data_IF_033293481600
#
_entry.id   IF_033293481600
#
_cell.length_a   1.000
_cell.length_b   1.000
_cell.length_c   1.000
_cell.angle_alpha   90.00
_cell.angle_beta   90.00
_cell.angle_gamma   90.00
#
_symmetry.space_group_name_H-M   'P 1'
#
loop_
_entity.id
_entity.type
_entity.pdbx_description
1 polymer ?
#
# COMPACT_ATOMS: atom_id res chain seq x y z
N UNK A 1 21.87 -42.47 4.45
CA UNK A 1 21.46 -42.73 5.92
C UNK A 1 22.68 -43.34 6.24
N UNK A 2 23.29 -43.20 7.64
CA UNK A 2 24.49 -43.32 8.09
C UNK A 2 23.83 -43.82 9.98
N UNK A 3 24.19 -45.00 9.93
CA UNK A 3 24.08 -45.05 11.72
C UNK A 3 24.85 -44.72 12.39
N UNK A 4 24.52 -43.96 13.34
CA UNK A 4 25.32 -43.17 14.54
C UNK A 4 25.03 -44.01 15.68
N UNK A 5 26.20 -44.11 17.02
CA UNK A 5 25.87 -44.26 18.05
C UNK A 5 25.74 -43.32 19.07
N UNK A 6 24.97 -43.71 20.30
CA UNK A 6 25.17 -42.46 20.89
C UNK A 6 25.69 -41.13 21.11
N UNK A 7 27.06 -41.35 20.47
CA UNK A 7 28.12 -40.29 20.43
C UNK A 7 28.27 -40.01 19.34
N UNK A 8 27.26 -39.88 18.52
CA UNK A 8 27.53 -39.30 16.97
C UNK A 8 28.13 -40.30 16.11
N UNK A 9 28.83 -41.24 16.60
CA UNK A 9 30.01 -41.98 15.96
C UNK A 9 29.63 -42.89 14.91
N UNK A 10 29.91 -42.74 13.64
CA UNK A 10 29.22 -43.75 12.48
C UNK A 10 30.03 -44.99 12.34
N UNK A 11 28.53 -45.63 13.01
CA UNK A 11 28.67 -47.71 12.99
C UNK A 11 28.26 -48.42 11.95
N UNK A 12 28.17 -47.84 10.58
CA UNK A 12 27.75 -48.61 9.08
C UNK A 12 27.23 -47.82 8.32
N UNK A 13 27.33 -47.69 7.13
CA UNK A 13 27.19 -47.54 5.86
C UNK A 13 25.99 -48.50 5.36
N UNK A 14 24.98 -48.09 5.34
CA UNK A 14 24.00 -48.84 4.13
C UNK A 14 24.37 -48.89 2.71
N UNK A 15 24.25 -50.41 2.56
CA UNK A 15 25.16 -50.77 0.81
C UNK A 15 24.69 -49.82 -0.17
N UNK A 16 23.80 -48.80 -0.29
CA UNK A 16 23.26 -48.36 -1.39
C UNK A 16 22.92 -46.52 -0.77
N UNK A 17 23.73 -45.93 -0.70
CA UNK A 17 23.29 -44.26 -0.44
C UNK A 17 22.03 -44.01 -1.50
N UNK A 18 20.92 -43.71 -0.52
CA UNK A 18 19.77 -42.93 -1.61
C UNK A 18 20.14 -41.69 -1.99
N UNK A 19 20.58 -41.58 -3.11
CA UNK A 19 20.98 -39.90 -3.18
C UNK A 19 19.82 -39.28 -3.12
N UNK A 20 19.58 -37.95 -2.63
CA UNK A 20 19.02 -37.17 -2.88
C UNK A 20 18.60 -36.59 -3.73
N UNK A 21 16.94 -36.52 -4.10
CA UNK A 21 15.96 -36.39 -5.15
C UNK A 21 15.97 -34.71 -5.09
N UNK A 22 16.29 -34.31 -6.47
CA UNK A 22 16.52 -32.55 -6.32
C UNK A 22 14.40 -31.90 -6.35
N UNK A 23 14.68 -31.35 -5.64
CA UNK A 23 13.41 -30.43 -5.45
C UNK A 23 12.63 -29.95 -6.89
N UNK A 24 11.34 -29.39 -6.69
CA UNK A 24 10.50 -29.01 -7.36
C UNK A 24 11.51 -27.37 -7.37
N UNK A 25 11.18 -26.83 -8.58
CA UNK A 25 11.55 -24.92 -8.61
C UNK A 25 9.94 -24.76 -8.74
N UNK A 26 10.47 -23.16 -8.02
CA UNK A 26 8.98 -22.43 -7.86
C UNK A 26 9.34 -21.20 -8.33
N UNK A 27 8.96 -20.80 -9.79
CA UNK A 27 8.89 -19.90 -10.93
C UNK A 27 7.76 -18.87 -9.64
N UNK A 28 8.52 -17.40 -9.33
CA UNK A 28 7.77 -15.94 -9.16
C UNK A 28 7.81 -15.40 -10.04
N UNK A 29 6.64 -14.05 -10.02
CA UNK A 29 6.43 -13.55 -10.83
C UNK A 29 7.95 -12.14 -10.48
N UNK A 30 8.46 -12.05 -9.62
CA UNK A 30 9.65 -11.14 -9.34
C UNK A 30 10.27 -10.83 -10.97
N UNK A 31 10.53 -9.58 -11.23
CA UNK A 31 11.66 -9.14 -11.73
C UNK A 31 12.73 -8.45 -11.03
N UNK A 32 13.61 -8.96 -11.30
CA UNK A 32 14.93 -8.68 -10.21
C UNK A 32 15.78 -7.30 -10.68
N UNK A 33 15.09 -6.22 -11.60
CA UNK A 33 15.54 -5.21 -11.77
C UNK A 33 15.00 -4.30 -11.07
N UNK A 34 13.13 -4.36 -11.06
CA UNK A 34 12.28 -3.57 -10.20
C UNK A 34 12.51 -3.54 -8.95
N UNK A 35 12.71 -5.46 -8.69
CA UNK A 35 13.07 -5.30 -6.85
C UNK A 35 14.25 -5.12 -6.67
N UNK A 36 15.36 -4.75 -7.05
CA UNK A 36 16.42 -4.09 -6.59
C UNK A 36 16.16 -2.40 -6.70
N UNK A 37 15.99 -2.00 -7.78
CA UNK A 37 15.84 -0.69 -7.68
C UNK A 37 14.94 0.17 -6.68
N UNK A 38 13.54 -0.88 -6.36
CA UNK A 38 12.66 -0.98 -4.98
C UNK A 38 13.79 -1.01 -3.64
N UNK A 39 13.95 -1.40 -3.46
CA UNK A 39 14.78 -2.04 -2.70
C UNK A 39 16.21 -1.00 -1.84
N UNK A 40 16.67 -0.22 -3.48
CA UNK A 40 17.93 0.75 -3.52
C UNK A 40 17.06 1.90 -3.39
N UNK A 41 15.74 2.65 -3.66
CA UNK A 41 15.30 3.65 -3.12
C UNK A 41 14.91 3.88 -1.32
N UNK A 42 14.61 2.75 -1.20
CA UNK A 42 14.22 2.10 0.42
C UNK A 42 15.45 2.46 1.29
N UNK A 43 16.85 2.47 0.38
CA UNK A 43 17.72 1.99 1.68
C UNK A 43 18.24 3.18 2.43
N UNK A 44 18.46 3.27 3.52
CA UNK A 44 18.64 4.36 4.86
C UNK A 44 17.02 4.74 5.13
N UNK A 45 16.40 4.37 4.77
CA UNK A 45 14.91 4.92 5.50
C UNK A 45 14.36 3.63 5.86
N UNK A 46 13.51 4.10 6.63
CA UNK A 46 12.04 2.38 7.25
C UNK A 46 10.91 2.96 5.81
N UNK A 47 10.69 1.37 5.63
CA UNK A 47 9.51 1.88 4.78
C UNK A 47 9.55 0.74 4.33
N UNK A 48 8.28 0.22 3.03
CA UNK A 48 7.88 -0.91 2.21
C UNK A 48 7.38 -0.07 0.91
N UNK A 49 7.79 -1.16 0.26
CA UNK A 49 7.00 -0.79 -1.46
C UNK A 49 6.64 -2.21 -1.88
N UNK A 50 5.27 -1.94 -2.83
CA UNK A 50 4.98 -3.09 -3.76
C UNK A 50 4.80 -2.43 -4.97
N UNK A 51 5.01 -3.38 -6.18
CA UNK A 51 4.79 -3.37 -7.48
C UNK A 51 4.24 -4.38 -7.79
N UNK A 52 2.90 -4.02 -8.61
CA UNK A 52 1.82 -5.41 -8.96
C UNK A 52 1.43 -4.60 -10.40
N UNK A 53 1.12 -5.83 -10.85
CA UNK A 53 0.49 -6.05 -12.25
C UNK A 53 -1.20 -6.01 -12.16
N UNK A 54 -1.46 -4.75 -13.09
CA UNK A 54 -2.90 -4.55 -12.84
C UNK A 54 -4.01 -5.62 -12.65
N UNK A 55 -3.52 -5.88 -14.04
CA UNK A 55 -4.52 -7.03 -14.81
C UNK A 55 -5.03 -8.14 -14.24
N UNK A 56 -3.35 -8.96 -13.42
CA UNK A 56 -3.47 -10.10 -13.06
C UNK A 56 -2.98 -10.40 -11.69
N UNK A 57 -2.75 -9.74 -10.81
CA UNK A 57 -2.15 -9.61 -9.41
C UNK A 57 -0.85 -9.90 -9.38
N UNK A 58 -0.17 -10.12 -10.14
CA UNK A 58 0.89 -10.74 -10.20
C UNK A 58 1.88 -9.57 -9.30
N UNK A 59 3.01 -9.93 -8.40
CA UNK A 59 3.66 -8.89 -7.85
C UNK A 59 5.17 -9.07 -7.78
N UNK A 60 5.61 -7.74 -8.82
CA UNK A 60 6.49 -8.25 -9.31
C UNK A 60 8.08 -7.52 -8.80
N UNK A 61 7.62 -6.98 -8.13
CA UNK A 61 8.31 -6.34 -6.86
C UNK A 61 8.15 -5.99 -5.41
N UNK A 62 8.63 -6.29 -4.08
CA UNK A 62 7.48 -6.21 -3.29
C UNK A 62 8.98 -6.05 -1.80
N UNK A 63 9.03 -5.05 -1.33
CA UNK A 63 10.80 -5.03 -0.74
C UNK A 63 10.08 -3.89 0.98
N UNK A 64 10.48 -3.99 2.15
CA UNK A 64 10.75 -3.55 3.18
C UNK A 64 12.23 -3.54 3.61
N UNK A 65 12.26 -1.97 4.33
CA UNK A 65 13.90 -1.76 4.78
C UNK A 65 13.22 -1.49 6.43
N UNK A 66 14.20 -1.44 7.54
CA UNK A 66 15.19 -2.20 7.05
C UNK A 66 15.01 -4.10 6.90
N UNK A 67 15.69 -4.39 6.34
CA UNK A 67 16.22 -5.59 6.17
C UNK A 67 16.75 -6.62 6.29
N UNK A 68 16.95 -7.69 6.22
CA UNK A 68 18.36 -8.54 6.65
C UNK A 68 18.53 -9.23 5.36
N UNK A 69 19.91 -10.42 5.41
CA UNK A 69 20.41 -11.02 4.28
C UNK A 69 19.57 -12.45 4.88
N UNK A 70 18.70 -12.96 4.22
CA UNK A 70 18.10 -14.50 4.09
C UNK A 70 19.06 -15.19 4.30
N UNK A 71 20.01 -15.36 3.93
CA UNK A 71 21.35 -16.59 3.88
C UNK A 71 21.90 -16.44 5.83
N UNK A 72 21.35 -15.38 6.50
CA UNK A 72 21.55 -15.78 7.92
C UNK A 72 20.98 -17.29 8.21
N UNK A 73 19.53 -17.49 7.84
CA UNK A 73 19.17 -18.99 8.47
C UNK A 73 19.73 -20.08 7.58
N UNK A 74 20.98 -19.81 6.65
CA UNK A 74 21.51 -21.20 6.05
C UNK A 74 22.92 -21.09 7.24
N UNK A 75 22.77 -20.47 7.70
CA UNK A 75 24.33 -20.65 8.94
C UNK A 75 23.79 -20.80 10.48
N UNK A 76 24.48 -21.47 10.81
CA UNK A 76 24.45 -21.57 12.75
C UNK A 76 24.72 -19.86 13.10
N UNK A 77 23.48 -19.23 14.13
CA UNK A 77 23.52 -18.25 14.55
C UNK A 77 23.34 -18.32 16.22
N UNK A 78 23.78 -17.25 16.16
CA UNK A 78 23.16 -17.28 18.25
C UNK A 78 21.82 -16.57 18.56
N UNK A 79 21.32 -17.14 19.81
CA UNK A 79 19.95 -15.85 20.34
C UNK A 79 19.99 -14.40 19.95
N UNK A 80 21.24 -14.01 20.13
CA UNK A 80 21.46 -12.69 20.36
C UNK A 80 20.78 -12.33 18.70
N UNK A 81 21.94 -12.79 17.66
CA UNK A 81 21.66 -12.48 16.16
C UNK A 81 20.17 -12.44 15.87
N UNK A 82 19.45 -13.68 16.35
CA UNK A 82 18.32 -13.96 16.54
C UNK A 82 17.16 -12.82 16.68
N UNK A 83 17.52 -12.40 17.77
CA UNK A 83 16.97 -11.39 18.92
C UNK A 83 16.58 -10.02 18.11
N UNK A 84 18.07 -9.76 17.44
CA UNK A 84 18.24 -8.47 16.18
C UNK A 84 17.63 -8.04 15.28
N UNK A 85 16.87 -9.30 14.60
CA UNK A 85 16.13 -9.32 13.42
C UNK A 85 14.52 -8.78 14.00
N UNK A 86 14.31 -8.93 15.31
CA UNK A 86 12.89 -8.41 15.90
C UNK A 86 12.88 -6.86 17.03
N UNK A 87 14.37 -6.87 16.85
CA UNK A 87 14.66 -5.59 18.17
C UNK A 87 14.21 -4.36 17.28
N UNK A 88 13.18 -3.50 18.37
CA UNK A 88 13.04 -2.10 17.26
C UNK A 88 13.79 -0.74 17.68
N UNK A 89 15.12 -1.21 18.16
CA UNK A 89 16.31 -0.47 18.40
C UNK A 89 16.79 -0.75 16.69
N UNK A 90 16.69 -1.65 16.18
CA UNK A 90 17.44 -2.18 15.06
C UNK A 90 16.18 -2.07 13.70
N UNK A 91 15.16 -1.29 13.95
CA UNK A 91 14.00 -1.00 13.07
C UNK A 91 13.35 -2.63 13.01
N UNK A 92 13.36 -3.42 13.82
CA UNK A 92 12.72 -4.88 13.28
C UNK A 92 12.98 -5.29 12.07
N UNK A 93 14.21 -5.45 11.14
CA UNK A 93 14.26 -6.02 9.83
C UNK A 93 13.70 -7.01 9.32
N UNK A 94 12.91 -8.23 10.59
CA UNK A 94 11.98 -9.48 10.08
C UNK A 94 11.00 -9.09 9.75
N UNK A 95 10.28 -7.64 9.69
CA UNK A 95 8.96 -6.98 9.78
C UNK A 95 8.75 -6.62 7.91
N UNK A 96 7.81 -7.71 7.18
CA UNK A 96 7.31 -6.82 6.30
C UNK A 96 6.91 -5.53 5.85
N UNK A 97 7.23 -4.35 5.72
CA UNK A 97 6.58 -3.36 6.05
C UNK A 97 5.43 -3.07 4.71
N UNK A 98 5.81 -4.27 3.77
CA UNK A 98 4.80 -3.86 2.72
C UNK A 98 3.72 -4.72 2.98
N UNK A 99 3.33 -5.44 3.46
CA UNK A 99 1.97 -6.73 3.60
C UNK A 99 2.03 -6.52 5.45
N UNK A 100 2.65 -6.23 6.20
CA UNK A 100 2.60 -6.92 7.65
C UNK A 100 2.70 -5.27 8.72
N UNK A 101 2.44 -4.26 8.28
CA UNK A 101 3.00 -3.02 8.65
C UNK A 101 1.48 -2.48 8.49
N UNK A 102 0.92 -1.61 9.64
CA UNK A 102 -0.31 -0.90 9.32
C UNK A 102 0.15 0.37 9.87
N UNK A 103 -0.25 1.18 8.66
CA UNK A 103 -0.11 2.76 8.25
C UNK A 103 -1.07 3.66 8.12
N UNK A 104 -1.22 4.76 8.88
CA UNK A 104 -2.15 5.51 8.00
C UNK A 104 -2.03 5.86 6.81
N UNK A 105 -2.80 5.89 5.57
CA UNK A 105 -2.28 5.79 4.04
C UNK A 105 -2.42 7.05 3.65
N UNK A 106 -2.73 8.49 4.57
CA UNK A 106 -2.41 10.01 4.16
C UNK A 106 -3.41 10.03 3.16
N UNK A 107 -2.84 11.08 2.40
CA UNK A 107 -3.64 11.60 1.02
C UNK A 107 -3.61 10.13 -0.01
N UNK A 108 -3.17 9.15 -0.05
CA UNK A 108 -3.41 8.57 -1.36
C UNK A 108 -4.56 7.40 -0.96
N UNK A 109 -5.51 7.40 -0.09
CA UNK A 109 -7.06 7.46 0.57
C UNK A 109 -8.05 7.88 -0.13
N UNK A 110 -7.30 9.37 -0.73
CA UNK A 110 -8.62 10.52 -1.24
C UNK A 110 -9.08 9.86 -2.34
N UNK A 111 -8.05 8.51 -2.98
CA UNK A 111 -8.86 7.78 -4.30
C UNK A 111 -10.17 6.87 -4.05
N UNK A 112 -9.96 6.82 -2.46
CA UNK A 112 -10.86 5.41 -1.79
C UNK A 112 -12.30 6.60 -1.43
N UNK A 113 -11.94 7.51 -1.22
CA UNK A 113 -13.26 8.62 -1.16
C UNK A 113 -13.67 9.20 -2.10
N UNK A 114 -12.71 9.47 -3.15
CA UNK A 114 -13.47 10.29 -4.43
C UNK A 114 -14.35 8.67 -5.32
N UNK A 115 -13.66 7.68 -4.94
CA UNK A 115 -14.84 6.49 -5.83
C UNK A 115 -15.93 6.91 -5.26
N UNK A 116 -16.21 7.02 -3.57
CA UNK A 116 -17.08 6.73 -2.57
C UNK A 116 -18.22 8.13 -2.94
N UNK A 117 -17.68 9.15 -3.15
CA UNK A 117 -18.33 10.53 -3.53
C UNK A 117 -18.65 10.70 -5.03
N UNK A 118 -18.25 9.67 -5.45
CA UNK A 118 -18.89 9.79 -7.32
C UNK A 118 -20.07 8.77 -7.27
N UNK A 119 -19.79 7.20 -6.59
CA UNK A 119 -20.67 6.40 -6.73
C UNK A 119 -21.97 6.22 -5.85
N UNK A 120 -21.57 7.53 -4.64
CA UNK A 120 -22.47 7.76 -3.81
C UNK A 120 -23.33 8.52 -3.89
N UNK A 121 -23.31 9.68 -5.15
CA UNK A 121 -23.85 10.43 -5.59
C UNK A 121 -23.92 11.78 -4.70
N UNK A 122 -22.47 11.98 -3.86
CA UNK A 122 -22.34 13.15 -3.24
C UNK A 122 -22.06 13.99 -3.82
N UNK A 123 -21.08 13.73 -5.17
CA UNK A 123 -20.23 14.91 -5.89
C UNK A 123 -20.62 14.36 -7.47
N UNK A 124 -20.45 15.03 -8.73
CA UNK A 124 -19.82 14.97 -9.76
C UNK A 124 -18.85 15.36 -9.87
N UNK A 125 -17.82 14.87 -11.06
CA UNK A 125 -16.63 15.36 -11.61
C UNK A 125 -16.39 16.93 -12.14
N UNK A 126 -17.62 17.36 -12.46
CA UNK A 126 -17.74 18.88 -12.22
C UNK A 126 -17.97 20.18 -11.35
N UNK A 127 -18.59 19.79 -10.22
CA UNK A 127 -18.69 19.84 -8.87
C UNK A 127 -17.82 20.64 -8.28
N UNK A 128 -17.67 21.85 -8.44
CA UNK A 128 -16.95 22.81 -7.78
C UNK A 128 -16.90 23.39 -6.16
N UNK A 129 -16.21 23.34 -5.65
CA UNK A 129 -16.19 23.32 -4.30
C UNK A 129 -14.76 24.71 -4.02
N UNK A 130 -14.87 25.92 -3.17
CA UNK A 130 -14.40 27.06 -2.53
C UNK A 130 -13.56 26.60 -1.36
N UNK A 131 -12.13 26.04 -1.64
CA UNK A 131 -10.97 25.91 -0.76
C UNK A 131 -10.08 26.85 -0.14
N UNK A 132 -10.66 27.75 0.97
CA UNK A 132 -10.15 28.83 1.47
C UNK A 132 -9.10 28.10 2.40
N UNK A 133 -8.25 27.31 2.20
CA UNK A 133 -6.71 26.68 2.95
C UNK A 133 -7.69 25.64 4.14
N UNK A 134 -8.91 25.80 4.91
CA UNK A 134 -9.27 25.13 5.97
C UNK A 134 -10.70 25.18 5.77
N UNK A 135 -11.44 24.56 6.83
CA UNK A 135 -13.05 24.16 6.90
C UNK A 135 -13.33 23.72 8.25
N UNK A 136 -14.32 24.50 9.01
CA UNK A 136 -14.70 24.70 10.23
C UNK A 136 -16.07 23.61 10.26
N UNK A 137 -15.91 22.32 10.93
CA UNK A 137 -16.58 21.28 11.45
C UNK A 137 -16.96 21.27 12.89
N UNK A 138 -18.05 21.54 13.61
CA UNK A 138 -18.25 21.77 14.77
C UNK A 138 -17.33 23.01 15.84
N UNK A 139 -16.70 22.77 16.23
CA UNK A 139 -15.71 23.74 17.21
C UNK A 139 -14.21 23.38 16.53
N UNK A 140 -14.00 22.69 15.54
CA UNK A 140 -13.13 22.03 15.02
C UNK A 140 -12.31 22.47 13.63
N UNK A 141 -11.25 23.80 13.56
CA UNK A 141 -10.15 23.54 12.71
C UNK A 141 -9.86 22.96 11.51
N UNK A 142 -10.09 22.70 10.79
CA UNK A 142 -9.60 21.27 9.48
C UNK A 142 -9.11 22.44 8.66
N UNK A 143 -7.45 22.11 8.71
CA UNK A 143 -6.78 23.07 7.32
C UNK A 143 -5.79 21.56 6.19
N UNK A 144 -5.82 22.08 5.44
CA UNK A 144 -4.83 21.87 4.05
C UNK A 144 -3.38 21.63 4.57
N UNK A 145 -2.84 20.58 4.48
CA UNK A 145 -0.99 21.14 4.59
C UNK A 145 -0.51 22.34 4.24
N UNK A 146 -0.08 22.36 5.25
CA UNK A 146 0.62 24.37 5.34
C UNK A 146 0.03 25.13 5.62
N UNK A 147 -1.95 25.13 5.44
CA UNK A 147 -2.38 25.97 5.55
C UNK A 147 -2.96 26.82 3.68
N UNK A 148 -2.42 25.94 2.84
CA UNK A 148 -2.50 26.31 1.52
C UNK A 148 -4.07 26.67 0.66
N UNK A 149 -3.96 27.79 0.09
CA UNK A 149 -5.40 28.34 -0.40
C UNK A 149 -5.16 27.67 -1.97
N UNK A 150 -6.42 26.81 -2.13
CA UNK A 150 -6.64 26.74 -3.27
C UNK A 150 -7.80 26.89 -4.25
N UNK A 151 -8.56 27.96 -3.43
CA UNK A 151 -9.17 28.59 -4.23
C UNK A 151 -10.49 27.96 -5.25
N UNK A 152 -11.13 28.20 -6.02
CA UNK A 152 -12.36 26.76 -6.43
C UNK A 152 -11.41 25.89 -7.06
N UNK A 153 -11.66 24.64 -6.55
CA UNK A 153 -11.46 23.11 -7.09
C UNK A 153 -12.29 22.45 -7.35
N UNK A 154 -12.53 21.77 -8.18
CA UNK A 154 -13.38 20.36 -8.44
C UNK A 154 -12.23 19.31 -8.47
N UNK A 155 -13.02 17.62 -8.34
CA UNK A 155 -12.19 16.72 -8.25
C UNK A 155 -10.97 16.50 -8.93
N UNK A 156 -10.89 17.28 -9.97
CA UNK A 156 -9.20 17.06 -10.55
C UNK A 156 -8.42 17.68 -10.35
N UNK A 157 -8.62 19.03 -10.16
CA UNK A 157 -7.69 19.62 -9.42
C UNK A 157 -8.07 19.38 -8.02
N UNK A 158 -8.71 19.13 -6.99
CA UNK A 158 -8.59 18.63 -5.36
C UNK A 158 -7.89 17.38 -5.13
N UNK A 159 -7.67 15.99 -6.33
CA UNK A 159 -6.55 15.67 -6.26
C UNK A 159 -5.44 15.91 -6.71
N UNK A 160 -5.10 16.73 -7.94
CA UNK A 160 -3.81 17.64 -8.38
C UNK A 160 -3.35 18.41 -7.35
N UNK A 161 -3.81 18.95 -6.68
CA UNK A 161 -3.42 19.89 -5.76
C UNK A 161 -3.25 18.88 -4.20
N UNK A 162 -3.94 17.76 -4.17
CA UNK A 162 -4.23 17.31 -2.91
C UNK A 162 -5.10 17.85 -1.60
N UNK A 163 -5.98 18.92 -2.39
CA UNK A 163 -6.76 19.38 -1.31
C UNK A 163 -7.72 18.73 0.08
N UNK A 164 -7.09 18.82 1.22
CA UNK A 164 -7.56 17.97 1.86
C UNK A 164 -9.24 18.79 2.29
N UNK A 165 -9.45 20.21 2.47
CA UNK A 165 -10.52 20.52 2.31
C UNK A 165 -11.90 20.00 1.51
N UNK A 166 -11.38 19.84 0.18
CA UNK A 166 -12.18 19.22 -0.38
C UNK A 166 -12.57 17.94 0.11
N UNK A 167 -12.10 16.96 0.19
CA UNK A 167 -11.84 15.96 1.02
C UNK A 167 -12.55 15.76 2.55
N UNK A 168 -12.45 16.71 3.42
CA UNK A 168 -13.53 17.06 4.51
C UNK A 168 -14.83 17.12 4.61
N UNK A 169 -15.04 18.01 3.47
CA UNK A 169 -16.00 18.32 2.92
C UNK A 169 -16.86 16.84 2.68
N UNK A 170 -16.43 16.15 1.57
CA UNK A 170 -17.02 14.58 1.40
C UNK A 170 -17.11 14.07 2.57
N UNK A 171 -15.82 13.73 3.60
CA UNK A 171 -15.92 12.94 4.66
C UNK A 171 -17.24 13.82 5.54
N UNK A 172 -17.24 14.77 5.83
CA UNK A 172 -18.67 15.47 6.43
C UNK A 172 -19.90 14.81 6.02
N UNK A 173 -19.96 15.11 4.59
CA UNK A 173 -21.22 15.04 3.96
C UNK A 173 -21.20 13.51 3.57
N UNK A 174 -20.30 12.77 3.61
CA UNK A 174 -20.71 11.10 3.73
C UNK A 174 -21.20 10.63 5.24
N UNK A 175 -20.79 11.24 6.21
CA UNK A 175 -21.43 10.36 7.90
C UNK A 175 -22.79 11.37 7.51
N UNK A 176 -23.07 12.09 7.34
CA UNK A 176 -24.45 12.44 7.36
C UNK A 176 -25.97 11.84 6.22
N UNK A 177 -24.91 11.08 5.45
CA UNK A 177 -25.94 10.19 4.15
C UNK A 177 -25.96 8.69 4.72
N UNK A 178 -27.33 8.53 5.00
CA UNK A 178 -27.77 6.91 4.97
C UNK A 178 -27.26 6.48 6.37
N UNK A 179 -26.94 5.73 6.85
CA UNK A 179 -26.11 4.90 7.62
C UNK A 179 -24.84 5.64 8.61
N UNK A 180 -23.99 6.67 7.87
CA UNK A 180 -22.80 7.12 7.47
C UNK A 180 -21.77 6.24 7.38
N UNK A 181 -21.60 5.01 6.27
CA UNK A 181 -20.52 4.05 5.99
C UNK A 181 -20.28 4.21 4.71
N UNK A 182 -20.54 5.46 4.12
CA UNK A 182 -20.12 5.09 2.58
C UNK A 182 -18.86 5.07 2.26
N UNK A 183 -18.11 5.71 2.70
CA UNK A 183 -16.51 5.69 2.51
C UNK A 183 -15.95 4.14 3.22
N UNK A 184 -16.21 3.91 4.33
CA UNK A 184 -16.42 2.87 5.02
C UNK A 184 -16.25 1.22 3.88
N UNK A 185 -17.70 1.43 3.16
CA UNK A 185 -18.19 0.27 2.57
C UNK A 185 -17.12 0.43 1.15
N UNK A 186 -16.78 1.43 0.58
CA UNK A 186 -15.93 1.56 -0.46
C UNK A 186 -14.67 1.11 0.08
N UNK A 187 -14.04 1.77 0.80
CA UNK A 187 -12.35 0.96 1.25
C UNK A 187 -12.89 -0.65 1.63
N UNK A 188 -13.55 -1.39 2.01
CA UNK A 188 -13.66 -2.60 2.18
C UNK A 188 -14.14 -3.00 0.07
N UNK A 189 -14.81 -2.61 -0.27
CA UNK A 189 -15.12 -3.20 -1.28
C UNK A 189 -14.01 -3.01 -2.34
N UNK A 190 -12.75 -2.23 -2.52
CA UNK A 190 -11.79 -1.86 -2.69
C UNK A 190 -9.98 -2.18 -2.71
N UNK A 191 -10.20 -3.28 -0.90
CA UNK A 191 -9.81 -4.34 -0.71
C UNK A 191 -8.99 -3.99 0.37
N UNK A 192 -9.67 -2.50 1.00
CA UNK A 192 -8.81 -2.41 3.21
C UNK A 192 -9.76 -2.97 3.75
N UNK A 193 -8.79 -3.13 5.02
CA UNK A 193 -9.25 -3.26 5.81
C UNK A 193 -10.07 -4.95 5.87
N UNK A 194 -9.20 -5.77 5.01
CA UNK A 194 -9.00 -7.41 5.07
C UNK A 194 -8.15 -7.79 4.68
N UNK A 195 -7.81 -9.15 4.87
CA UNK A 195 -6.59 -10.02 4.07
C UNK A 195 -6.36 -10.20 2.69
N UNK A 196 -5.83 -9.53 1.46
CA UNK A 196 -5.85 -10.05 0.13
C UNK A 196 -5.69 -11.28 -0.44
N UNK A 197 -5.34 -12.08 0.60
CA UNK A 197 -5.09 -13.89 0.35
C UNK A 197 -3.82 -13.81 -0.28
N UNK A 198 -2.69 -12.90 -0.34
CA UNK A 198 -1.56 -13.20 -0.74
C UNK A 198 -0.64 -14.51 -0.31
N UNK A 199 -0.02 -14.89 -1.18
CA UNK A 199 0.67 -16.30 -1.19
C UNK A 199 2.08 -16.21 -0.38
N UNK A 200 1.62 -14.76 0.69
CA UNK A 200 2.90 -14.92 1.90
C UNK A 200 2.10 -14.78 3.39
N UNK A 201 3.26 -15.08 4.34
CA UNK A 201 2.65 -15.51 5.73
C UNK A 201 2.72 -13.80 6.12
N UNK A 202 1.29 -13.89 7.50
CA UNK A 202 1.92 -12.59 8.24
C UNK A 202 1.66 -11.19 7.67
N UNK A 203 0.22 -11.12 6.66
CA UNK A 203 -0.19 -10.45 5.94
C UNK A 203 -1.01 -9.85 7.32
N UNK A 204 -1.07 -8.27 7.65
CA UNK A 204 -1.75 -7.37 8.48
C UNK A 204 -3.20 -6.96 7.65
N UNK A 205 -3.79 -7.52 8.19
CA UNK A 205 -5.28 -7.14 8.19
C UNK A 205 -5.80 -5.37 7.98
N UNK A 206 -5.05 -4.35 8.51
CA UNK A 206 -4.72 -2.98 9.16
C UNK A 206 -6.67 -3.02 9.37
N UNK A 207 -7.29 -1.69 9.45
CA UNK A 207 -8.83 -1.43 10.26
C UNK A 207 -9.02 -0.25 9.35
N UNK A 208 -10.32 -0.48 9.20
CA UNK A 208 -11.47 0.70 8.55
C UNK A 208 -11.95 0.86 9.39
N UNK A 209 -12.17 2.52 10.03
CA UNK A 209 -12.83 2.47 11.58
C UNK A 209 -14.38 2.77 11.28
N UNK A 210 -14.94 2.15 12.29
CA UNK A 210 -16.38 2.55 11.82
C UNK A 210 -17.23 3.40 13.79
N UNK A 211 -18.19 3.77 13.42
CA UNK A 211 -18.95 4.20 14.80
C UNK A 211 -18.66 2.90 15.62
N UNK A 212 -18.81 2.05 15.15
CA UNK A 212 -19.50 1.02 16.19
C UNK A 212 -18.31 0.23 17.03
N UNK A 213 -17.24 0.46 16.01
CA UNK A 213 -15.77 -0.33 16.50
C UNK A 213 -15.67 0.88 17.35
N UNK A 214 -15.32 2.21 17.24
CA UNK A 214 -14.75 3.36 18.01
C UNK A 214 -15.58 3.40 19.38
N UNK A 215 -16.97 3.36 19.24
CA UNK A 215 -17.72 3.20 20.16
C UNK A 215 -17.77 2.07 21.59
N UNK A 216 -17.01 1.19 21.14
CA UNK A 216 -16.75 0.00 21.60
C UNK A 216 -15.07 0.16 22.37
N UNK A 217 -14.58 0.82 21.72
CA UNK A 217 -13.22 0.79 22.34
C UNK A 217 -13.18 1.77 23.40
N UNK A 218 -14.15 2.70 23.38
CA UNK A 218 -14.39 4.28 24.48
C UNK A 218 -14.97 3.65 25.40
N UNK A 219 -16.06 2.26 25.43
CA UNK A 219 -16.74 2.09 26.64
C UNK A 219 -15.51 1.19 27.19
N UNK A 220 -14.49 0.62 26.60
CA UNK A 220 -13.29 -0.23 27.13
C UNK A 220 -12.57 0.67 27.62
N UNK A 221 -12.56 1.45 27.31
CA UNK A 221 -11.57 3.18 27.84
C UNK A 221 -10.17 3.10 27.10
N UNK A 222 -10.39 2.43 25.91
CA UNK A 222 -8.74 2.76 24.79
C UNK A 222 -8.85 3.49 24.02
N UNK A 223 -10.15 4.56 23.70
CA UNK A 223 -10.20 5.96 22.96
C UNK A 223 -10.58 6.71 24.08
N UNK A 224 -10.36 7.73 23.57
CA UNK A 224 -10.76 9.10 24.80
C UNK A 224 -12.42 9.82 24.43
N UNK A 225 -12.62 9.32 23.33
CA UNK A 225 -14.05 9.63 22.84
C UNK A 225 -15.06 8.81 21.86
N UNK A 226 -15.65 9.04 21.90
CA UNK A 226 -16.76 8.28 21.16
C UNK A 226 -16.45 8.36 19.80
N UNK A 227 -17.01 8.01 18.66
CA UNK A 227 -17.18 8.39 17.26
C UNK A 227 -18.04 9.84 17.39
N UNK A 228 -17.55 10.55 16.38
CA UNK A 228 -17.58 11.92 16.12
C UNK A 228 -18.16 12.16 14.64
N UNK A 229 -18.39 13.26 14.26
CA UNK A 229 -17.90 13.62 11.87
C UNK A 229 -16.55 13.48 12.37
N UNK A 230 -15.84 14.63 13.12
CA UNK A 230 -14.66 14.38 12.82
C UNK A 230 -13.71 13.69 12.43
N UNK A 231 -14.26 12.39 13.16
CA UNK A 231 -13.51 11.08 12.67
C UNK A 231 -13.37 10.64 11.48
N UNK A 232 -14.74 10.99 10.62
CA UNK A 232 -15.15 10.85 9.17
C UNK A 232 -14.40 11.38 8.39
N UNK A 233 -14.43 12.96 8.64
CA UNK A 233 -13.46 13.82 7.95
C UNK A 233 -11.93 13.64 8.28
N UNK A 234 -11.71 13.05 9.23
CA UNK A 234 -9.95 12.20 9.10
C UNK A 234 -10.35 11.65 8.09
N UNK A 235 -11.10 10.69 8.60
CA UNK A 235 -11.07 9.11 7.81
C UNK A 235 -10.81 9.14 6.13
N UNK A 236 -11.74 10.43 5.63
CA UNK A 236 -11.68 10.14 4.26
C UNK A 236 -10.84 11.08 3.94
N UNK A 237 -9.42 11.73 4.55
CA UNK A 237 -7.94 11.67 4.27
C UNK A 237 -6.93 10.67 4.54
N UNK A 238 -7.46 9.55 4.83
CA UNK A 238 -6.32 8.66 5.06
C UNK A 238 -5.93 8.30 6.38
N UNK A 239 -6.47 9.48 7.53
CA UNK A 239 -6.17 9.75 8.44
C UNK A 239 -6.86 9.16 9.94
N UNK A 240 -6.59 9.79 11.15
CA UNK A 240 -7.09 9.26 11.97
C UNK A 240 -7.10 7.68 12.49
N UNK A 241 -7.89 6.51 12.76
CA UNK A 241 -7.88 5.53 13.04
C UNK A 241 -8.01 4.25 11.95
N UNK A 242 -7.62 4.84 10.38
CA UNK A 242 -7.55 3.99 9.50
C UNK A 242 -6.19 3.27 9.68
N UNK A 243 -5.84 2.50 9.36
CA UNK A 243 -4.86 1.33 9.31
C UNK A 243 -4.53 -0.06 8.13
N UNK A 244 -3.73 0.56 7.28
CA UNK A 244 -3.58 -0.12 5.88
C UNK A 244 -2.44 -0.23 5.80
N UNK A 245 -1.88 -1.34 4.40
CA UNK A 245 -0.37 -1.53 4.66
C UNK A 245 -0.05 -0.80 2.95
N UNK A 246 0.72 -0.86 1.91
CA UNK A 246 1.19 -0.60 0.57
C UNK A 246 0.71 -1.52 -0.20
N UNK A 247 0.29 -3.13 0.02
CA UNK A 247 -0.33 -3.84 -0.64
C UNK A 247 -1.89 -3.69 -0.44
N UNK A 248 -2.26 -3.30 0.39
CA UNK A 248 -3.70 -3.29 0.14
C UNK A 248 -4.07 -1.81 -0.82
N UNK A 249 -2.66 -0.46 -0.36
CA UNK A 249 -3.56 0.33 -1.67
C UNK A 249 -3.02 -0.13 -2.55
N UNK A 250 -2.07 -0.42 -3.30
CA UNK A 250 -1.55 -0.97 -4.38
C UNK A 250 -2.72 -1.81 -4.89
N UNK A 251 -3.78 -2.95 -4.51
CA UNK A 251 -4.83 -3.35 -5.12
C UNK A 251 -5.97 -2.62 -5.15
N UNK A 252 -6.28 -1.41 -4.00
CA UNK A 252 -7.20 -0.65 -4.57
C UNK A 252 -7.05 0.37 -5.73
N UNK A 253 -5.46 0.81 -6.23
CA UNK A 253 -5.66 1.41 -7.33
C UNK A 253 -5.96 0.75 -8.45
N UNK A 254 -5.07 -0.74 -8.39
CA UNK A 254 -5.09 -1.45 -9.38
C UNK A 254 -6.92 -1.24 -9.55
N UNK A 255 -7.65 -1.85 -8.91
CA UNK A 255 -9.01 -2.01 -8.79
C UNK A 255 -9.60 -0.77 -9.63
N UNK A 256 -9.38 0.57 -9.27
CA UNK A 256 -9.50 1.72 -9.83
C UNK A 256 -9.12 1.81 -11.77
N UNK A 257 -7.94 1.55 -11.50
CA UNK A 257 -7.01 1.68 -13.23
C UNK A 257 -7.65 0.28 -14.01
N UNK A 258 -7.99 -1.04 -13.22
CA UNK A 258 -8.48 -1.67 -14.47
C UNK A 258 -10.22 -2.00 -14.36
N UNK A 259 -10.81 -0.64 -14.34
CA UNK A 259 -11.95 -0.80 -14.40
C UNK A 259 -13.12 -1.98 -13.10
N UNK A 260 -12.18 -1.84 -12.00
CA UNK A 260 -13.21 -2.18 -11.00
C UNK A 260 -13.08 -3.81 -10.23
N UNK A 261 -11.83 -4.23 -10.91
CA UNK A 261 -11.33 -5.33 -11.13
C UNK A 261 -10.42 -5.84 -9.61
N UNK A 262 -11.22 -6.12 -8.67
CA UNK A 262 -9.89 -6.32 -7.38
C UNK A 262 -9.18 -7.69 -7.17
N UNK A 263 -8.12 -7.60 -7.70
CA UNK A 263 -6.99 -8.74 -8.11
C UNK A 263 -6.81 -9.12 -6.87
N UNK A 264 -6.40 -10.46 -7.05
CA UNK A 264 -6.07 -10.84 -5.57
C UNK A 264 -4.13 -11.20 -6.21
N UNK A 265 -3.60 -10.56 -5.05
CA UNK A 265 -1.98 -10.70 -5.42
C UNK A 265 -1.25 -11.67 -5.21
N UNK A 266 -0.40 -12.09 -5.83
CA UNK A 266 0.45 -13.62 -5.58
C UNK A 266 1.69 -13.46 -6.51
N UNK A 267 3.14 -14.28 -5.99
CA UNK A 267 3.99 -14.62 -6.13
C UNK A 267 4.31 -15.56 -7.11
N UNK A 268 3.80 -16.65 -6.47
CA UNK A 268 4.10 -17.98 -7.51
C UNK A 268 3.37 -18.15 -8.53
N UNK A 269 4.37 -18.13 -9.51
CA UNK A 269 3.75 -18.33 -11.03
C UNK A 269 3.62 -19.85 -11.32
N UNK A 270 4.21 -20.70 -11.00
CA UNK A 270 4.59 -22.16 -11.52
C UNK A 270 5.40 -22.88 -10.77
N UNK A 271 5.13 -24.63 -10.87
CA UNK A 271 5.94 -25.54 -10.14
C UNK A 271 6.22 -25.79 -11.18
N UNK A 272 7.85 -26.31 -11.31
CA UNK A 272 8.86 -26.62 -12.16
C UNK A 272 10.00 -28.15 -11.69
N UNK A 273 9.82 -29.59 -12.61
CA UNK A 273 10.92 -30.14 -12.62
C UNK A 273 12.43 -29.20 -12.64
N UNK A 274 13.32 -30.11 -12.09
CA UNK A 274 14.25 -29.75 -12.18
C UNK A 274 15.41 -28.82 -13.68
N UNK A 275 14.55 -29.58 -14.70
CA UNK A 275 14.94 -29.12 -16.08
C UNK A 275 14.33 -28.43 -16.23
N UNK A 276 13.07 -27.25 -15.66
CA UNK A 276 12.71 -26.12 -15.84
C UNK A 276 11.00 -26.43 -17.35
N UNK A 277 11.19 -28.13 -16.80
CA UNK A 277 9.71 -27.75 -17.48
C UNK A 277 8.40 -27.45 -16.01
N UNK A 278 7.32 -27.10 -16.61
CA UNK A 278 6.30 -26.95 -16.07
C UNK A 278 5.72 -27.81 -15.94
N UNK A 279 5.18 -28.17 -14.52
CA UNK A 279 4.48 -29.69 -13.66
C UNK A 279 3.19 -28.89 -13.66
N UNK A 280 2.96 -27.88 -12.97
CA UNK A 280 1.67 -26.96 -12.44
C UNK A 280 1.64 -25.63 -12.86
N UNK A 281 0.89 -24.90 -13.12
CA UNK A 281 0.63 -23.63 -13.75
C UNK A 281 -0.62 -23.32 -12.38
N UNK A 282 0.07 -21.95 -11.36
CA UNK A 282 -0.22 -21.63 -10.27
C UNK A 282 -1.47 -20.07 -10.25
N UNK A 283 -2.63 -20.76 -11.10
CA UNK A 283 -3.54 -19.96 -11.31
C UNK A 283 -4.28 -18.81 -10.60
N UNK A 284 -4.27 -17.70 -10.37
CA UNK A 284 -5.23 -16.95 -9.23
C UNK A 284 -6.10 -15.82 -10.12
N UNK A 285 -7.60 -16.56 -9.83
CA UNK A 285 -8.58 -15.76 -10.37
C UNK A 285 -9.06 -14.39 -9.35
N UNK A 286 -9.37 -13.66 -10.32
CA UNK A 286 -9.52 -12.38 -9.40
C UNK A 286 -10.58 -12.71 -7.85
N UNK A 287 -10.11 -12.12 -7.41
CA UNK A 287 -10.83 -11.92 -5.89
C UNK A 287 -12.59 -11.66 -5.72
N UNK A 288 -12.75 -10.32 -6.35
CA UNK A 288 -14.28 -10.53 -7.14
C UNK A 288 -14.37 -9.07 -7.76
N UNK A 289 -15.20 -8.45 -8.77
CA UNK A 289 -15.77 -7.06 -8.56
C UNK A 289 -15.86 -6.12 -8.48
N UNK A 290 -16.02 -4.95 -8.66
CA UNK A 290 -16.52 -3.73 -8.01
C UNK A 290 -17.39 -2.71 -9.23
N UNK A 291 -18.15 -2.52 -9.47
CA UNK A 291 -19.00 -1.68 -10.69
C UNK A 291 -18.38 -0.19 -9.92
N UNK A 292 -17.54 0.33 -11.06
CA UNK A 292 -17.41 2.05 -10.88
C UNK A 292 -17.94 2.43 -12.39
N UNK A 293 -18.79 3.64 -12.46
CA UNK A 293 -18.97 4.19 -13.73
C UNK A 293 -17.88 4.61 -14.42
N UNK A 294 -17.67 4.30 -15.38
CA UNK A 294 -16.22 4.74 -16.53
C UNK A 294 -16.03 6.00 -16.65
N UNK A 295 -17.31 6.98 -15.87
CA UNK A 295 -16.77 8.30 -16.24
C UNK A 295 -16.41 8.75 -14.57
N UNK A 296 -16.53 7.48 -14.15
CA UNK A 296 -15.79 8.13 -12.62
C UNK A 296 -14.66 7.80 -12.77
N UNK A 297 -14.41 6.61 -12.84
CA UNK A 297 -13.09 6.14 -13.31
C UNK A 297 -12.31 7.29 -14.00
N UNK A 298 -12.49 8.08 -14.84
CA UNK A 298 -11.85 8.33 -16.13
C UNK A 298 -11.51 9.64 -15.31
N UNK A 299 -12.35 10.55 -14.51
CA UNK A 299 -11.86 12.04 -13.88
C UNK A 299 -11.47 11.85 -12.81
N UNK A 300 -11.30 10.33 -11.75
CA UNK A 300 -10.25 10.00 -10.78
C UNK A 300 -9.01 10.05 -12.06
N UNK A 301 -8.50 8.97 -12.62
CA UNK A 301 -7.35 8.88 -13.62
C UNK A 301 -6.92 10.40 -13.83
N UNK A 302 -7.40 11.11 -14.69
CA UNK A 302 -6.73 12.59 -14.80
C UNK A 302 -6.70 13.75 -13.48
N UNK A 303 -7.28 13.04 -12.55
CA UNK A 303 -7.12 13.93 -11.68
C UNK A 303 -5.44 13.43 -11.48
N UNK A 304 -5.32 12.02 -10.66
CA UNK A 304 -4.27 11.66 -10.80
C UNK A 304 -3.31 11.75 -11.60
N UNK A 305 -3.09 12.07 -13.02
CA UNK A 305 -2.33 12.01 -13.63
C UNK A 305 -2.05 14.00 -13.88
N UNK A 306 -2.87 14.44 -13.66
CA UNK A 306 -2.44 16.11 -13.51
C UNK A 306 -1.85 16.28 -12.40
N UNK A 307 -1.81 15.11 -10.65
CA UNK A 307 -1.03 15.11 -9.90
C UNK A 307 0.62 15.07 -10.22
N UNK A 308 0.87 14.78 -11.31
CA UNK A 308 2.17 13.85 -12.02
C UNK A 308 2.79 15.09 -13.10
N UNK A 309 1.72 15.26 -13.60
CA UNK A 309 2.33 15.69 -15.24
C UNK A 309 2.03 17.04 -15.40
N UNK A 310 1.22 17.73 -14.72
CA UNK A 310 1.02 19.03 -14.89
C UNK A 310 1.12 20.26 -14.24
N UNK A 311 1.06 21.36 -14.37
CA UNK A 311 1.94 22.63 -13.34
C UNK A 311 1.09 22.31 -12.19
N UNK A 312 1.48 22.82 -11.02
CA UNK A 312 0.90 22.74 -9.48
C UNK A 312 0.42 21.37 -9.41
N UNK A 313 0.54 20.31 -9.95
CA UNK A 313 0.48 19.29 -9.68
C UNK A 313 1.51 18.47 -7.88
N UNK A 314 0.93 17.49 -7.36
CA UNK A 314 1.95 17.79 -6.07
C UNK A 314 3.43 16.85 -6.55
N UNK A 315 3.08 16.25 -7.40
CA UNK A 315 4.31 15.32 -7.65
C UNK A 315 4.90 15.72 -9.05
N UNK A 316 4.27 17.02 -9.98
CA UNK A 316 4.74 17.48 -11.10
C UNK A 316 6.58 17.50 -11.07
N UNK A 317 6.78 18.38 -9.85
CA UNK A 317 8.40 18.57 -9.92
C UNK A 317 9.37 17.37 -9.82
N UNK A 318 8.84 15.86 -9.89
CA UNK A 318 9.63 14.80 -9.96
C UNK A 318 9.35 14.32 -11.87
N UNK A 319 7.95 14.53 -11.97
CA UNK A 319 7.89 13.56 -13.07
C UNK A 319 7.38 14.32 -14.26
N UNK A 320 7.60 15.54 -14.24
CA UNK A 320 6.99 16.57 -15.44
C UNK A 320 8.04 16.23 -16.97
N UNK A 321 9.64 15.85 -16.79
CA UNK A 321 10.18 15.19 -17.97
C UNK A 321 10.10 13.74 -17.80
N UNK A 322 9.43 13.09 -17.02
CA UNK A 322 9.73 11.65 -17.22
C UNK A 322 9.07 11.00 -18.39
N UNK A 323 9.73 10.23 -19.10
CA UNK A 323 9.49 10.23 -20.32
C UNK A 323 7.86 9.07 -20.53
N UNK A 324 7.52 8.56 -19.37
CA UNK A 324 5.77 7.45 -19.57
C UNK A 324 5.07 8.67 -18.26
N UNK A 325 3.63 8.53 -19.31
CA UNK A 325 2.70 8.86 -18.18
C UNK A 325 2.81 8.37 -17.46
N UNK A 326 2.57 9.09 -15.56
CA UNK A 326 2.65 8.78 -14.51
C UNK A 326 1.18 9.45 -14.33
N UNK A 327 -0.04 8.25 -13.69
CA UNK A 327 -0.94 8.61 -12.59
C UNK A 327 -0.68 8.64 -11.49
N UNK A 328 -0.32 9.39 -10.11
CA UNK A 328 -0.18 8.96 -8.49
C UNK A 328 -0.99 9.95 -7.97
N UNK A 329 -0.50 9.92 -6.64
CA UNK A 329 -0.63 10.61 -5.55
C UNK A 329 0.11 10.54 -4.48
N UNK A 330 0.80 11.62 -4.14
CA UNK A 330 1.05 11.76 -2.97
C UNK A 330 0.42 12.08 -1.34
N UNK A 331 1.15 11.80 -0.29
CA UNK A 331 0.76 11.74 0.94
C UNK A 331 1.71 12.17 1.62
N UNK A 332 0.82 12.64 2.88
CA UNK A 332 1.57 13.12 4.16
C UNK A 332 1.37 12.64 4.80
N UNK A 333 1.67 11.68 6.26
CA UNK A 333 0.66 11.22 7.34
C UNK A 333 1.18 11.97 8.59
N UNK A 334 0.72 12.19 9.62
CA UNK A 334 0.59 13.15 10.53
C UNK A 334 1.06 11.97 12.11
N UNK A 335 0.71 10.61 11.90
CA UNK A 335 1.12 9.55 12.78
C UNK A 335 2.18 10.35 13.25
N UNK A 336 2.21 10.25 14.90
CA UNK A 336 3.68 10.23 15.64
C UNK A 336 4.24 8.63 15.97
N UNK A 337 3.79 7.73 15.18
CA UNK A 337 4.19 6.57 14.96
C UNK A 337 5.57 6.62 13.67
N UNK A 338 6.63 6.93 14.45
CA UNK A 338 8.07 6.84 14.06
C UNK A 338 7.87 5.54 13.10
N UNK A 339 8.11 5.69 11.41
CA UNK A 339 8.35 5.24 10.33
C UNK A 339 7.34 5.12 9.56
N UNK A 340 6.67 6.17 9.48
CA UNK A 340 5.70 5.79 8.05
C UNK A 340 6.61 6.80 7.34
N UNK A 341 7.37 6.58 6.56
CA UNK A 341 8.10 7.06 5.43
C UNK A 341 6.98 7.64 4.13
N UNK A 342 6.47 8.77 4.28
CA UNK A 342 5.49 9.04 3.17
C UNK A 342 7.14 9.72 2.97
N UNK A 343 7.49 9.49 1.32
CA UNK A 343 8.77 10.06 1.20
C UNK A 343 8.26 11.27 0.76
N UNK A 344 9.75 12.02 1.37
CA UNK A 344 9.77 13.98 1.25
C UNK A 344 9.87 13.69 -0.36
N UNK A 345 8.84 14.12 -0.72
CA UNK A 345 8.23 14.13 -2.45
C UNK A 345 9.47 14.21 -3.27
N UNK A 346 10.19 14.84 -3.00
CA UNK A 346 11.28 15.14 -4.31
C UNK A 346 12.07 14.87 -3.85
N UNK A 347 12.80 13.83 -2.68
CA UNK A 347 14.10 13.42 -2.94
C UNK A 347 13.79 11.94 -3.03
N UNK A 348 13.03 11.10 -3.26
CA UNK A 348 12.99 9.72 -3.15
C UNK A 348 12.58 9.71 -4.51
N UNK A 349 11.41 10.37 -5.19
CA UNK A 349 11.49 10.17 -6.68
C UNK A 349 12.89 10.65 -7.40
N UNK A 350 13.11 11.56 -7.07
CA UNK A 350 14.90 12.36 -7.85
C UNK A 350 15.75 10.66 -7.63
N UNK A 351 15.96 10.41 -6.41
CA UNK A 351 17.01 9.21 -6.41
C UNK A 351 16.40 7.62 -7.48
N UNK A 352 15.01 7.68 -7.07
CA UNK A 352 14.19 6.80 -7.97
C UNK A 352 15.11 6.92 -9.65
N UNK A 353 14.01 8.32 -9.97
CA UNK A 353 14.84 8.68 -11.97
C UNK A 353 16.66 8.48 -11.78
N UNK A 354 17.06 8.89 -10.59
CA UNK A 354 18.68 8.63 -11.07
C UNK A 354 19.03 7.58 -11.00
N UNK A 355 18.50 6.30 -9.92
CA UNK A 355 18.53 5.00 -10.21
C UNK A 355 18.19 4.06 -11.37
N UNK A 356 17.32 4.51 -12.06
CA UNK A 356 16.99 3.95 -13.81
C UNK A 356 17.78 4.39 -14.39
N UNK A 357 18.43 5.59 -14.48
CA UNK A 357 19.35 6.52 -14.98
C UNK A 357 20.22 5.59 -14.86
N UNK A 358 20.78 5.46 -13.58
CA UNK A 358 22.18 4.37 -13.50
C UNK A 358 21.79 3.08 -14.07
N UNK A 359 21.28 2.64 -14.19
CA UNK A 359 20.61 1.04 -14.44
C UNK A 359 20.74 1.01 -16.11
N UNK A 360 21.15 2.28 -16.86
CA UNK A 360 20.67 2.33 -17.88
C UNK A 360 19.39 2.08 -19.03
N UNK A 361 18.34 2.48 -17.85
CA UNK A 361 17.38 2.59 -18.35
C UNK A 361 17.06 4.01 -18.92
N UNK A 362 17.63 4.34 -19.68
CA UNK A 362 17.75 5.93 -20.57
C UNK A 362 16.91 5.65 -21.28
N UNK A 363 15.94 7.06 -21.61
CA UNK A 363 15.44 7.43 -22.21
C UNK A 363 14.77 6.95 -23.51
#
# INVERSE_FOLDING_TARGET
RVEVDALGQVRGQRPRPRLPEQGRQLRLALDLDVQEAGQAALAGRAGGFVAMEVDSGEVVALGSSPSFDPNFFSKPFTTAQYQALFAEENGSPMVNRAVAGAYPAGSTFKLVTAVAGLEGGLITPADVIYDPGFVQIGDVKFTNAGEQFNGPVNLRSALSVSSDVYFYLLGRDADSTGDGLLIQRWAKRLGIGRESGIDLPGEEVGRVPTPAWRNEWFRKGWTKERWTVGHNVNFSIGQGDLLTNPLQMAIAYAAVANGGKVVKPHLGLRIEDSSGRPLQELETPPARRVKIADEHREAILDGLYSAANEPGGTSTPVFENFPLDIAGKTAVSSSPLESTIFLDEVDTAQRYVDELQALGIEN
#
